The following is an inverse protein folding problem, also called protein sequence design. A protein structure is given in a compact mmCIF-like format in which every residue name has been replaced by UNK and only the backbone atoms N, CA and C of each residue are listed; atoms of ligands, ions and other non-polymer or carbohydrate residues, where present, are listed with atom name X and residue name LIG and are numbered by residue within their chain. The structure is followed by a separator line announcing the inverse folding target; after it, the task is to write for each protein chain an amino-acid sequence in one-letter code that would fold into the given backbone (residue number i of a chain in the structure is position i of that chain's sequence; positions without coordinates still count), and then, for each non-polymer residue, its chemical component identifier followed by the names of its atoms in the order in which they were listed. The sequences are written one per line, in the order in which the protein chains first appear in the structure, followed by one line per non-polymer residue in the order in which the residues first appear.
data_IF_094592489866
#
_entry.id   IF_094592489866
#
_cell.length_a   1.000
_cell.length_b   1.000
_cell.length_c   1.000
_cell.angle_alpha   90.00
_cell.angle_beta   90.00
_cell.angle_gamma   90.00
#
_symmetry.space_group_name_H-M   'P 1'
#
loop_
_entity.id
_entity.type
_entity.pdbx_description
1 polymer ?
#
# COMPACT_ATOMS: atom_id res chain seq x y z
N UNK A 1 15.09 -28.49 24.34
CA UNK A 1 15.13 -27.13 23.14
C UNK A 1 13.66 -27.31 22.24
N UNK A 2 12.82 -26.80 23.00
CA UNK A 2 11.40 -27.06 22.49
C UNK A 2 10.59 -25.80 21.34
N UNK A 3 10.67 -25.94 20.42
CA UNK A 3 10.25 -25.45 19.67
C UNK A 3 8.71 -24.95 19.53
N UNK A 4 8.34 -24.56 20.54
CA UNK A 4 7.11 -24.31 20.67
C UNK A 4 6.99 -22.57 21.34
N UNK A 5 8.16 -21.70 21.09
CA UNK A 5 8.34 -20.38 20.80
C UNK A 5 7.85 -19.23 19.58
N UNK A 6 7.46 -20.39 18.63
CA UNK A 6 7.28 -20.05 17.43
C UNK A 6 5.84 -18.88 16.90
N UNK A 7 5.01 -18.46 17.89
CA UNK A 7 3.68 -17.90 17.56
C UNK A 7 3.33 -17.01 18.11
N UNK A 8 4.15 -16.55 19.85
CA UNK A 8 4.06 -15.56 20.43
C UNK A 8 3.89 -13.78 19.92
N UNK A 9 4.73 -13.68 19.01
CA UNK A 9 5.17 -12.08 18.84
C UNK A 9 4.84 -11.62 17.16
N UNK A 10 3.78 -12.98 16.45
CA UNK A 10 4.03 -12.59 15.54
C UNK A 10 3.06 -11.53 14.19
N UNK A 11 3.27 -10.45 14.70
CA UNK A 11 2.43 -9.04 14.35
C UNK A 11 2.88 -8.02 14.91
N UNK A 12 4.03 -7.99 14.32
CA UNK A 12 4.81 -6.56 14.80
C UNK A 12 4.07 -5.66 13.84
N UNK A 13 3.30 -4.31 14.03
CA UNK A 13 2.69 -3.27 13.55
C UNK A 13 3.43 -2.89 12.50
N UNK A 14 4.31 -2.76 11.74
CA UNK A 14 5.20 -2.49 10.51
C UNK A 14 4.95 -3.38 9.33
N UNK A 15 3.90 -3.62 8.76
CA UNK A 15 3.29 -3.88 7.70
C UNK A 15 3.07 -3.59 6.58
N UNK A 16 3.37 -2.24 6.89
CA UNK A 16 2.66 -1.18 5.71
C UNK A 16 3.83 -0.77 4.77
N UNK A 17 3.86 -1.21 3.51
CA UNK A 17 4.48 -0.49 2.15
C UNK A 17 4.07 -0.13 1.70
N UNK A 18 4.47 1.73 1.24
CA UNK A 18 4.09 2.45 0.76
C UNK A 18 4.85 2.09 -0.87
N UNK A 19 3.98 2.64 -1.83
CA UNK A 19 4.52 2.06 -3.64
C UNK A 19 3.94 3.00 -4.26
N UNK A 20 5.62 4.19 -4.62
CA UNK A 20 5.16 4.88 -5.20
C UNK A 20 4.21 4.93 -6.73
N UNK A 21 3.97 6.10 -7.02
CA UNK A 21 2.76 6.27 -8.63
C UNK A 21 3.54 5.48 -9.54
N UNK A 22 5.24 5.74 -9.68
CA UNK A 22 5.52 5.12 -10.37
C UNK A 22 5.95 3.65 -10.75
N UNK A 23 5.62 2.87 -9.83
CA UNK A 23 5.67 1.22 -10.36
C UNK A 23 4.02 0.95 -9.81
N UNK A 24 4.19 -0.51 -10.72
CA UNK A 24 3.00 -0.72 -10.69
C UNK A 24 3.17 -2.13 -9.25
N UNK A 25 1.68 -1.70 -8.63
CA UNK A 25 1.81 -2.14 -7.83
C UNK A 25 1.71 -3.72 -7.39
N UNK A 26 1.08 -4.53 -8.49
CA UNK A 26 1.20 -6.01 -8.84
C UNK A 26 3.21 -6.15 -8.60
N UNK A 27 3.67 -5.84 -9.43
CA UNK A 27 5.07 -6.02 -10.02
C UNK A 27 5.53 -5.76 -8.80
N UNK A 28 5.55 -4.79 -8.05
CA UNK A 28 5.93 -4.58 -6.52
C UNK A 28 5.61 -6.17 -5.78
N UNK A 29 3.97 -6.01 -6.03
CA UNK A 29 3.90 -7.32 -4.75
C UNK A 29 4.77 -9.07 -5.31
N UNK A 30 4.66 -9.05 -6.63
CA UNK A 30 5.35 -10.12 -7.11
C UNK A 30 6.98 -10.93 -6.91
N UNK A 31 7.29 -9.34 -6.52
CA UNK A 31 9.11 -9.49 -6.25
C UNK A 31 8.73 -9.57 -5.33
N UNK A 32 7.92 -9.24 -3.92
CA UNK A 32 8.36 -9.56 -3.17
C UNK A 32 7.87 -10.79 -2.35
N UNK A 33 6.65 -11.05 -2.74
CA UNK A 33 6.07 -12.44 -3.08
C UNK A 33 7.68 -13.51 -3.76
N UNK A 34 8.16 -13.26 -4.21
CA UNK A 34 8.92 -14.26 -4.90
C UNK A 34 10.49 -14.01 -4.47
N UNK A 35 10.35 -13.23 -2.94
CA UNK A 35 11.88 -13.22 -2.40
C UNK A 35 12.80 -12.34 -3.56
N UNK A 36 12.41 -11.87 -4.64
CA UNK A 36 13.45 -10.61 -5.38
C UNK A 36 14.25 -9.59 -4.67
N UNK A 37 14.96 -10.31 -3.84
CA UNK A 37 15.80 -8.84 -3.41
C UNK A 37 16.43 -7.93 -3.94
N UNK A 38 16.95 -8.20 -5.21
CA UNK A 38 17.90 -7.79 -5.97
C UNK A 38 16.98 -5.99 -6.41
N UNK A 39 15.62 -6.62 -7.17
CA UNK A 39 14.32 -5.46 -7.51
C UNK A 39 14.08 -4.94 -6.23
N UNK A 40 13.92 -5.22 -5.18
CA UNK A 40 13.39 -4.46 -3.79
C UNK A 40 14.57 -3.90 -3.34
N UNK A 41 15.91 -4.51 -3.36
CA UNK A 41 16.62 -3.43 -3.13
C UNK A 41 16.95 -1.94 -3.72
N UNK A 42 16.52 -2.15 -5.19
CA UNK A 42 16.85 -0.96 -6.08
C UNK A 42 15.99 -0.17 -5.80
N UNK A 43 14.43 -0.60 -5.68
CA UNK A 43 13.57 0.27 -5.57
C UNK A 43 13.91 0.96 -3.94
N UNK A 44 14.20 0.47 -2.86
CA UNK A 44 14.34 1.17 -1.39
C UNK A 44 15.13 2.18 -2.24
N UNK A 45 16.85 1.53 -2.06
CA UNK A 45 17.36 2.80 -2.84
C UNK A 45 17.30 3.94 -3.85
N UNK A 46 16.45 4.00 -4.17
CA UNK A 46 15.93 4.76 -5.05
C UNK A 46 14.29 5.94 -3.77
N UNK A 47 13.87 4.96 -3.37
CA UNK A 47 13.04 5.48 -2.68
C UNK A 47 11.54 5.73 -3.49
N UNK A 48 11.67 4.86 -4.18
CA UNK A 48 10.44 4.13 -4.94
C UNK A 48 8.91 3.31 -4.08
N UNK A 49 9.80 2.60 -2.84
CA UNK A 49 8.85 1.57 -1.48
C UNK A 49 9.65 2.55 -0.66
N UNK A 50 8.95 2.56 0.70
CA UNK A 50 8.76 2.98 1.89
C UNK A 50 8.23 3.32 2.38
N UNK A 51 8.78 3.08 3.68
CA UNK A 51 7.82 2.80 4.95
C UNK A 51 6.93 4.21 5.17
N UNK A 52 5.70 4.26 5.68
CA UNK A 52 4.94 5.58 5.86
C UNK A 52 5.69 6.21 7.41
N UNK A 53 5.65 7.21 7.28
CA UNK A 53 6.00 8.18 8.40
C UNK A 53 4.96 8.45 8.93
N UNK A 54 5.68 8.07 10.44
CA UNK A 54 4.38 8.78 11.50
C UNK A 54 3.04 10.12 10.81
N UNK A 55 3.70 10.77 10.58
CA UNK A 55 2.55 12.03 10.12
C UNK A 55 1.97 11.50 9.00
N UNK A 56 2.61 10.63 8.17
CA UNK A 56 1.76 10.17 7.09
C UNK A 56 0.61 9.47 7.55
N UNK A 57 0.59 8.60 8.66
CA UNK A 57 -0.40 7.54 9.24
C UNK A 57 -1.22 8.35 9.73
N UNK A 58 -0.56 9.22 10.69
CA UNK A 58 -1.65 10.05 11.11
C UNK A 58 -2.80 11.15 10.29
N UNK A 59 -2.54 11.35 9.20
CA UNK A 59 -3.13 12.41 7.80
C UNK A 59 -4.27 11.45 7.82
N UNK A 60 -3.70 10.28 7.21
CA UNK A 60 -4.44 9.10 6.61
C UNK A 60 -5.99 8.98 7.93
N UNK A 61 -5.33 8.81 9.16
CA UNK A 61 -5.87 7.77 10.26
C UNK A 61 -7.09 9.41 10.67
N UNK A 62 -7.07 10.35 10.21
CA UNK A 62 -7.91 11.54 10.61
C UNK A 62 -8.57 11.63 9.22
N UNK A 63 -8.18 11.29 7.94
CA UNK A 63 -9.11 11.27 6.61
C UNK A 63 -9.83 10.12 6.07
N UNK A 64 -11.15 9.78 6.46
CA UNK A 64 -11.40 8.79 5.82
C UNK A 64 -11.71 8.61 4.55
N UNK A 65 -11.95 10.21 4.27
CA UNK A 65 -12.36 9.76 2.40
C UNK A 65 -10.64 9.99 1.40
N UNK A 66 -9.77 9.77 2.30
CA UNK A 66 -8.62 9.21 1.50
C UNK A 66 -8.84 7.83 1.13
N UNK A 67 -8.51 7.55 -0.24
CA UNK A 67 -8.42 6.31 -1.36
C UNK A 67 -7.31 5.50 -1.36
N UNK A 68 -7.19 4.69 -1.28
CA UNK A 68 -5.88 4.21 -1.77
C UNK A 68 -5.64 2.99 -2.40
N UNK A 69 -5.06 2.09 -3.54
CA UNK A 69 -5.31 0.99 -3.94
C UNK A 69 -4.33 0.59 -2.98
N UNK A 70 -4.67 -1.49 -2.27
CA UNK A 70 -4.16 -1.69 -1.63
C UNK A 70 -3.79 -3.63 -2.00
N UNK A 71 -2.65 -4.12 -1.92
CA UNK A 71 -2.26 -5.11 -2.15
C UNK A 71 -1.53 -5.92 -0.72
N UNK A 72 -2.12 -6.87 -0.55
CA UNK A 72 -1.97 -7.69 0.58
C UNK A 72 -0.71 -8.70 -0.08
N UNK A 73 0.41 -8.85 0.55
CA UNK A 73 1.51 -9.66 0.32
C UNK A 73 1.74 -9.99 1.79
N UNK A 74 1.63 -11.51 2.08
CA UNK A 74 1.96 -11.32 3.78
C UNK A 74 3.48 -11.89 3.87
N UNK A 75 3.82 -10.89 4.84
CA UNK A 75 3.00 -10.35 6.01
C UNK A 75 2.96 -8.98 5.80
N UNK A 76 3.28 -8.15 4.42
CA UNK A 76 3.16 -6.78 4.25
C UNK A 76 1.88 -6.45 3.55
N UNK A 77 0.98 -5.11 3.58
CA UNK A 77 -0.03 -4.34 3.51
C UNK A 77 0.99 -3.67 2.38
N UNK A 78 0.69 -3.47 0.77
CA UNK A 78 1.68 -2.75 -0.13
C UNK A 78 0.11 -1.89 -0.06
N UNK A 79 0.65 -0.58 -0.26
CA UNK A 79 -0.44 1.06 -0.42
C UNK A 79 0.28 1.65 -1.44
N UNK A 80 -0.60 2.18 -2.27
CA UNK A 80 -0.53 3.32 -3.94
C UNK A 80 -1.47 4.22 -3.16
N UNK A 81 -0.83 5.37 -3.52
CA UNK A 81 -2.00 6.20 -2.89
C UNK A 81 -2.95 7.05 -4.69
N UNK A 82 -4.03 6.84 -4.89
CA UNK A 82 -4.76 7.00 -6.04
C UNK A 82 -5.31 8.22 -6.24
N UNK A 83 -5.40 9.10 -7.05
CA UNK A 83 -4.85 10.46 -7.76
C UNK A 83 -6.99 10.36 -7.69
N UNK A 84 -7.66 9.75 -7.56
CA UNK A 84 -9.25 9.67 -8.03
C UNK A 84 -9.83 11.19 -6.76
N UNK A 85 -9.61 11.73 -7.89
CA UNK A 85 -10.39 13.12 -7.65
C UNK A 85 -12.05 12.79 -7.97
N UNK A 86 -12.73 12.35 -6.89
CA UNK A 86 -14.08 12.11 -7.17
C UNK A 86 -14.70 13.63 -7.97
N UNK A 87 -14.76 13.81 -9.68
CA UNK A 87 -15.33 14.52 -10.21
C UNK A 87 -16.70 13.79 -10.28
N UNK A 88 -17.62 14.41 -9.58
CA UNK A 88 -19.33 14.01 -9.57
C UNK A 88 -19.94 14.53 -10.58
N UNK A 89 -19.98 13.47 -11.46
CA UNK A 89 -20.63 13.95 -13.21
C UNK A 89 -21.76 13.12 -12.42
N UNK A 90 -22.56 13.78 -11.97
CA UNK A 90 -24.20 13.60 -11.75
C UNK A 90 -24.95 14.93 -12.29
N UNK A 91 -24.76 15.02 -14.38
CA UNK A 91 -25.34 15.09 -15.14
C UNK A 91 -26.59 14.86 -15.07
N UNK A 92 -27.30 15.32 -14.49
CA UNK A 92 -28.65 15.52 -14.98
C UNK A 92 -29.48 15.27 -16.51
N UNK A 93 -30.19 13.70 -16.37
CA UNK A 93 -30.59 13.96 -17.89
C UNK A 93 -32.04 15.14 -17.64
N UNK A 94 -32.66 15.71 -18.31
CA UNK A 94 -33.81 16.37 -18.83
C UNK A 94 -34.18 15.17 -20.08
N UNK A 95 -35.14 14.67 -19.91
CA UNK A 95 -35.59 13.82 -20.97
C UNK A 95 -36.13 14.49 -22.05
N UNK A 96 -36.36 14.12 -23.08
CA UNK A 96 -36.44 14.86 -24.52
C UNK A 96 -38.03 15.18 -24.64
N UNK A 97 -38.25 16.25 -24.74
CA UNK A 97 -39.46 16.78 -25.23
C UNK A 97 -39.63 18.13 -26.44
#
# INVERSE_FOLDING_TARGET
MSLLSLTVPHVKRDAVVIVGKNLDLLDVGVAIASDNTSSVQDWISRELIYKPSAEQLSIWNSNDSKKFNALIVQPFVLVQESDVTQEDNGATSPAPV
#
